data_IF_801481650666
#
_entry.id   IF_801481650666
#
_cell.length_a   1.000
_cell.length_b   1.000
_cell.length_c   1.000
_cell.angle_alpha   90.00
_cell.angle_beta   90.00
_cell.angle_gamma   90.00
#
_symmetry.space_group_name_H-M   'P 1'
#
loop_
_entity.id
_entity.type
_entity.pdbx_description
1 polymer ?
#
# COMPACT_ATOMS: atom_id res chain seq x y z
N UNK A 1 6.49 -1.97 21.11
CA UNK A 1 7.04 -1.03 20.17
C UNK A 1 6.97 -1.40 18.79
N UNK A 2 7.15 -2.62 18.39
CA UNK A 2 7.74 -3.60 17.26
C UNK A 2 6.56 -3.34 16.31
N UNK A 3 5.11 -3.75 17.12
CA UNK A 3 4.35 -3.77 15.72
C UNK A 3 3.97 -2.50 14.92
N UNK A 4 3.86 -1.98 15.74
CA UNK A 4 3.34 -0.26 15.24
C UNK A 4 4.45 0.01 14.10
N UNK A 5 6.21 0.04 14.13
CA UNK A 5 7.07 0.28 13.16
C UNK A 5 7.24 -0.36 12.26
N UNK A 6 6.70 -2.04 12.34
CA UNK A 6 6.71 -2.83 11.14
C UNK A 6 5.27 -2.26 10.13
N UNK A 7 4.40 -2.05 10.77
CA UNK A 7 3.31 -1.89 9.96
C UNK A 7 3.39 -0.53 9.10
N UNK A 8 3.95 0.71 9.74
CA UNK A 8 4.57 1.79 9.16
C UNK A 8 5.54 1.57 8.37
N UNK A 9 6.19 0.29 8.51
CA UNK A 9 7.31 -0.15 7.09
C UNK A 9 6.81 -0.79 6.03
N UNK A 10 5.67 -1.37 6.34
CA UNK A 10 4.88 -2.43 5.43
C UNK A 10 3.83 -1.16 4.65
N UNK A 11 3.67 0.04 5.42
CA UNK A 11 2.95 0.85 4.95
C UNK A 11 3.55 1.69 3.72
N UNK A 12 4.84 1.90 4.16
CA UNK A 12 5.86 2.67 3.14
C UNK A 12 6.55 1.64 1.46
N UNK A 13 6.28 0.85 1.63
CA UNK A 13 6.03 -0.41 0.50
C UNK A 13 5.76 0.10 0.10
N UNK A 14 3.81 -0.56 0.47
CA UNK A 14 2.72 -0.32 -0.16
C UNK A 14 2.92 1.03 -1.19
N UNK A 15 3.08 2.10 -0.57
CA UNK A 15 3.16 3.46 -1.09
C UNK A 15 4.03 3.61 -2.25
N UNK A 16 5.18 3.14 -2.06
CA UNK A 16 6.28 2.81 -3.28
C UNK A 16 5.91 1.98 -4.43
N UNK A 17 5.56 0.97 -3.94
CA UNK A 17 4.63 -0.31 -5.10
C UNK A 17 3.28 0.53 -5.97
N UNK A 18 2.56 1.55 -5.21
CA UNK A 18 1.49 2.03 -5.81
C UNK A 18 2.14 2.97 -6.68
N UNK A 19 3.04 4.08 -6.16
CA UNK A 19 3.92 4.85 -7.03
C UNK A 19 4.39 4.29 -8.35
N UNK A 20 5.22 3.06 -8.19
CA UNK A 20 5.63 2.31 -9.26
C UNK A 20 4.83 2.06 -10.14
N UNK A 21 3.91 1.15 -9.80
CA UNK A 21 2.92 0.59 -10.66
C UNK A 21 2.26 1.83 -11.79
N UNK A 22 1.63 3.50 -10.40
CA UNK A 22 1.08 3.88 -11.64
C UNK A 22 2.02 5.06 -12.35
N UNK A 23 3.42 4.52 -12.91
CA UNK A 23 4.33 5.02 -13.45
C UNK A 23 4.16 4.08 -14.34
N UNK A 24 4.30 2.87 -13.91
CA UNK A 24 4.42 1.69 -15.02
C UNK A 24 3.17 1.65 -16.13
N UNK A 25 2.12 1.87 -15.45
CA UNK A 25 0.54 1.98 -15.81
C UNK A 25 0.54 2.93 -17.06
N UNK A 26 1.46 4.36 -16.92
CA UNK A 26 1.09 5.07 -17.99
C UNK A 26 2.00 4.84 -19.31
N UNK A 27 2.86 3.61 -18.99
CA UNK A 27 4.16 3.65 -20.07
C UNK A 27 3.16 2.73 -20.84
N UNK A 28 2.61 1.66 -20.51
CA UNK A 28 1.73 0.66 -20.79
C UNK A 28 0.50 0.49 -21.59
N UNK A 29 0.08 -0.10 -22.91
CA UNK A 29 -1.42 0.23 -23.56
C UNK A 29 -1.86 -1.11 -23.08
N UNK A 30 -1.19 -1.71 -23.17
CA UNK A 30 -1.82 -3.06 -22.92
C UNK A 30 -1.16 -3.56 -20.94
N UNK A 31 -2.26 -4.33 -21.05
CA UNK A 31 -2.37 -4.60 -19.52
C UNK A 31 -2.41 -3.63 -18.22
N UNK A 32 -2.76 -2.24 -18.39
CA UNK A 32 -4.08 -1.47 -17.73
C UNK A 32 -4.55 -1.82 -16.87
N UNK A 33 -5.63 -3.02 -17.25
CA UNK A 33 -6.14 -3.30 -16.24
C UNK A 33 -6.15 -4.28 -15.24
N UNK A 34 -4.94 -5.06 -15.45
CA UNK A 34 -3.97 -5.71 -14.71
C UNK A 34 -3.66 -4.75 -13.39
N UNK A 35 -3.13 -3.74 -13.84
CA UNK A 35 -2.19 -3.05 -13.08
C UNK A 35 -3.18 -1.67 -12.68
N UNK A 36 -4.82 -1.95 -13.25
CA UNK A 36 -5.67 -1.74 -12.40
C UNK A 36 -6.31 -1.88 -11.08
N UNK A 37 -6.56 -3.30 -11.98
CA UNK A 37 -6.74 -4.45 -10.43
C UNK A 37 -5.21 -4.57 -9.23
N UNK A 38 -4.89 -4.61 -9.48
CA UNK A 38 -3.00 -4.59 -8.66
C UNK A 38 -3.04 -3.16 -7.89
N UNK A 39 -3.51 -2.28 -8.22
CA UNK A 39 -3.69 -0.64 -7.80
C UNK A 39 -4.65 -0.74 -6.75
N UNK A 40 -5.66 -1.49 -7.06
CA UNK A 40 -7.30 -1.13 -6.29
C UNK A 40 -6.60 -2.09 -5.13
N UNK A 41 -5.85 -3.00 -5.29
CA UNK A 41 -5.29 -4.28 -3.80
C UNK A 41 -4.86 -3.89 -2.96
N UNK A 42 -3.96 -2.69 -3.64
CA UNK A 42 -2.91 -2.39 -3.20
C UNK A 42 -3.42 -0.89 -2.34
N UNK A 43 -4.20 -0.18 -2.69
CA UNK A 43 -5.27 0.75 -2.19
C UNK A 43 -5.69 0.41 -0.95
N UNK A 44 -6.35 -0.61 -0.92
CA UNK A 44 -7.12 -1.76 0.02
C UNK A 44 -6.28 -1.95 1.36
N UNK A 45 -4.96 -2.83 0.65
CA UNK A 45 -3.76 -3.44 1.86
C UNK A 45 -3.58 -1.52 2.71
N UNK A 46 -3.24 -0.51 1.71
CA UNK A 46 -2.91 0.48 2.58
C UNK A 46 -4.04 1.18 3.47
N UNK A 47 -5.09 1.15 3.33
CA UNK A 47 -5.91 1.14 3.48
C UNK A 47 -6.27 0.89 4.98
N UNK A 48 -6.18 -1.03 5.38
CA UNK A 48 -6.13 -1.49 6.28
C UNK A 48 -5.05 -1.40 7.21
N UNK A 49 -3.54 -0.86 6.52
CA UNK A 49 -2.75 -0.91 7.26
C UNK A 49 -2.64 0.09 8.33
N UNK A 50 -3.48 1.53 7.75
CA UNK A 50 -3.88 2.51 8.19
C UNK A 50 -4.46 2.47 9.22
N UNK A 51 -5.45 2.04 9.10
CA UNK A 51 -6.66 1.05 10.23
C UNK A 51 -5.69 0.62 11.24
N UNK A 52 -5.20 -0.05 10.86
CA UNK A 52 -4.29 -1.13 11.85
C UNK A 52 -3.52 0.00 12.88
N UNK A 53 -3.24 0.85 11.89
CA UNK A 53 -1.60 1.72 13.00
C UNK A 53 -2.32 2.71 13.85
N UNK A 54 -3.64 2.87 13.87
CA UNK A 54 -4.73 3.90 14.56
C UNK A 54 -5.39 2.83 15.61
N UNK A 55 -5.64 1.28 15.50
CA UNK A 55 -6.43 1.07 16.70
C UNK A 55 -4.99 0.57 17.29
N UNK A 56 -4.21 0.13 17.06
CA UNK A 56 -2.83 0.49 18.09
C UNK A 56 -2.58 0.83 19.26
N UNK A 57 -2.75 0.51 20.47
CA UNK A 57 -2.63 1.56 21.45
C UNK A 57 -1.12 1.84 21.39
N UNK A 58 -0.95 3.00 21.91
CA UNK A 58 0.44 3.43 21.90
C UNK A 58 1.45 3.27 23.03
N UNK A 59 0.96 2.30 23.73
CA UNK A 59 1.53 1.48 25.38
C UNK A 59 1.95 -0.03 24.55
N UNK A 60 2.49 0.50 23.90
CA UNK A 60 3.60 -1.51 23.96
C UNK A 60 4.55 -0.62 22.99
#
# INVERSE_FOLDING_TARGET
MDAKRRLRRALNAINDSISTLRKTRLKIENGRADISRVLNELEDAETNIRRAIRELPDDI
#
